data_IF_367305600924
#
_entry.id   IF_367305600924
#
_cell.length_a   1.000
_cell.length_b   1.000
_cell.length_c   1.000
_cell.angle_alpha   90.00
_cell.angle_beta   90.00
_cell.angle_gamma   90.00
#
_symmetry.space_group_name_H-M   'P 1'
#
loop_
_entity.id
_entity.type
_entity.pdbx_description
1 polymer ?
2 polymer ?
3 polymer ?
4 polymer ?
5 non-polymer ?
6 non-polymer ?
7 water ?
#
loop_
_entity_poly.entity_id
_entity_poly.type
_entity_poly.pdbx_seq_one_letter_code
_entity_poly.pdbx_strand_id
1 'polyribonucleotide' '(GTP)GCCGUGUGCCUUGCGCCGGGAAACCACGCAAGGGAUGGUGUCAAAUUCGGCGAAACCUAAGCGCCCGCCCGGGCGUAUGGCAACGCCGAGCCAAGCUUCGCAGCCAUUGCACUCCGGCUGCGAUGAAGGUGUAGAGACUAGACGGCACCCACCUAAGGCAAACGCUAUGGUGAAGGCAUAGUCCAGGGAGUGGCG(A23)' ?
2 'polyribonucleotide' 'AAGCCACACAAACCAGACGGCC' ?
3 'polyribonucleotide' 'CA(5MU)' ?
#
# COMPACT_ATOMS: atom_id res chain seq x y z
N UNK D 4 2.09 15.38 -2.11
CA UNK D 4 0.71 15.29 -1.57
C UNK D 4 -0.09 14.21 -2.33
N UNK D 5 0.02 14.28 -3.65
CA UNK D 5 -0.67 13.35 -4.54
C UNK D 5 0.36 12.62 -5.42
N UNK D 6 -0.13 11.74 -6.30
CA UNK D 6 0.74 10.99 -7.21
C UNK D 6 -0.06 10.57 -8.46
N UNK D 7 0.66 10.22 -9.52
CA UNK D 7 0.05 9.79 -10.76
C UNK D 7 -0.51 8.39 -10.66
N UNK D 8 -1.72 8.17 -11.19
CA UNK D 8 -2.45 6.91 -11.20
C UNK D 8 -1.57 5.66 -11.20
N UNK D 9 -2.06 4.60 -10.57
CA UNK D 9 -1.33 3.34 -10.50
C UNK D 9 -2.10 2.26 -9.76
N UNK D 10 -2.22 1.09 -10.38
CA UNK D 10 -2.93 -0.03 -9.78
C UNK D 10 -2.42 -0.47 -8.39
N UNK D 11 -1.47 0.28 -7.86
CA UNK D 11 -0.89 0.00 -6.56
C UNK D 11 -0.41 1.32 -5.94
N UNK D 12 -0.33 1.36 -4.61
CA UNK D 12 0.09 2.59 -3.94
C UNK D 12 1.24 2.37 -2.96
N UNK D 13 2.02 3.43 -2.76
CA UNK D 13 3.17 3.38 -1.87
C UNK D 13 2.88 4.08 -0.55
N UNK D 14 3.04 3.33 0.54
CA UNK D 14 2.78 3.85 1.87
C UNK D 14 4.01 3.76 2.75
N UNK D 15 4.29 4.81 3.53
CA UNK D 15 5.46 4.81 4.39
C UNK D 15 5.22 5.28 5.83
N UNK D 16 6.29 5.24 6.63
CA UNK D 16 6.28 5.62 8.04
C UNK D 16 5.38 4.69 8.84
N UNK D 17 5.99 3.67 9.43
CA UNK D 17 5.25 2.69 10.23
C UNK D 17 6.13 2.09 11.33
N UNK D 18 5.55 1.23 12.17
CA UNK D 18 6.31 0.61 13.23
C UNK D 18 6.73 -0.79 12.84
N UNK D 19 7.78 -0.85 12.04
CA UNK D 19 8.34 -2.10 11.55
C UNK D 19 8.33 -3.21 12.60
N UNK D 20 8.34 -2.83 13.88
CA UNK D 20 8.35 -3.80 14.97
C UNK D 20 7.42 -4.96 14.64
N UNK D 21 6.41 -4.68 13.83
CA UNK D 21 5.42 -5.67 13.42
C UNK D 21 6.02 -6.81 12.62
N UNK D 22 5.19 -7.79 12.27
CA UNK D 22 5.65 -8.92 11.49
C UNK D 22 5.24 -8.74 10.04
N UNK D 23 6.21 -8.90 9.14
CA UNK D 23 5.97 -8.79 7.72
C UNK D 23 4.69 -9.58 7.46
N UNK D 24 4.72 -10.83 7.92
CA UNK D 24 3.59 -11.72 7.79
C UNK D 24 2.40 -11.05 8.46
N UNK D 25 2.63 -10.52 9.66
CA UNK D 25 1.57 -9.87 10.40
C UNK D 25 1.01 -8.66 9.65
N UNK D 26 1.85 -7.66 9.47
CA UNK D 26 1.40 -6.45 8.80
C UNK D 26 0.67 -6.72 7.49
N UNK D 27 1.11 -7.72 6.74
CA UNK D 27 0.46 -8.04 5.48
C UNK D 27 -1.04 -8.30 5.65
N UNK D 28 -1.41 -8.96 6.75
CA UNK D 28 -2.82 -9.23 7.00
C UNK D 28 -3.51 -8.02 7.63
N UNK D 29 -2.78 -7.27 8.45
CA UNK D 29 -3.31 -6.08 9.09
C UNK D 29 -3.45 -5.01 8.02
N UNK D 30 -3.75 -5.47 6.80
CA UNK D 30 -3.94 -4.61 5.65
C UNK D 30 -4.78 -5.37 4.65
N UNK D 31 -4.47 -6.67 4.50
CA UNK D 31 -5.19 -7.54 3.57
C UNK D 31 -6.63 -7.10 3.37
N UNK D 32 -7.29 -6.75 4.46
CA UNK D 32 -8.68 -6.31 4.42
C UNK D 32 -8.77 -4.84 4.83
N UNK D 33 -7.78 -4.39 5.60
CA UNK D 33 -7.71 -3.01 6.08
C UNK D 33 -7.73 -2.06 4.89
N UNK D 34 -7.23 -2.54 3.77
CA UNK D 34 -7.17 -1.77 2.54
C UNK D 34 -7.93 -2.48 1.39
N UNK D 35 -9.14 -2.93 1.67
CA UNK D 35 -9.97 -3.62 0.68
C UNK D 35 -11.41 -3.73 1.13
N UNK D 36 -12.18 -2.66 0.93
CA UNK D 36 -13.59 -2.61 1.31
C UNK D 36 -14.28 -1.79 0.23
N UNK D 37 -13.49 -1.47 -0.80
CA UNK D 37 -13.92 -0.69 -1.94
C UNK D 37 -13.41 -1.32 -3.23
N UNK D 38 -12.45 -2.23 -3.09
CA UNK D 38 -11.87 -2.90 -4.25
C UNK D 38 -11.01 -4.10 -3.91
N UNK D 39 -10.78 -4.95 -4.91
CA UNK D 39 -9.97 -6.16 -4.77
C UNK D 39 -8.51 -5.82 -4.41
N UNK D 40 -7.68 -6.85 -4.30
CA UNK D 40 -6.26 -6.69 -3.96
C UNK D 40 -5.40 -7.77 -4.62
N UNK D 41 -4.13 -7.46 -4.89
CA UNK D 41 -3.23 -8.41 -5.52
C UNK D 41 -2.14 -8.91 -4.58
N UNK D 42 -1.52 -7.99 -3.84
CA UNK D 42 -0.48 -8.38 -2.91
C UNK D 42 0.10 -7.19 -2.16
N UNK D 43 0.29 -7.34 -0.86
CA UNK D 43 0.83 -6.26 -0.05
C UNK D 43 2.30 -6.53 0.25
N UNK D 44 3.13 -6.41 -0.77
CA UNK D 44 4.56 -6.65 -0.62
C UNK D 44 5.14 -5.70 0.41
N UNK D 45 5.92 -6.22 1.34
CA UNK D 45 6.53 -5.40 2.37
C UNK D 45 7.89 -5.94 2.68
N UNK D 46 8.77 -5.10 3.19
CA UNK D 46 10.08 -5.57 3.56
C UNK D 46 10.55 -4.98 4.86
N UNK D 47 11.60 -5.58 5.40
CA UNK D 47 12.16 -5.18 6.68
C UNK D 47 13.58 -4.61 6.51
N UNK D 48 14.04 -4.53 5.26
CA UNK D 48 15.37 -4.04 4.94
C UNK D 48 15.61 -2.62 5.45
N UNK D 49 16.85 -2.29 5.79
CA UNK D 49 17.14 -0.94 6.27
C UNK D 49 16.68 0.06 5.23
N UNK D 50 16.11 -0.43 4.14
CA UNK D 50 15.62 0.46 3.12
C UNK D 50 14.11 0.35 2.99
N UNK D 51 13.61 -0.85 2.72
CA UNK D 51 12.18 -1.06 2.56
C UNK D 51 11.40 -1.15 3.87
N UNK D 52 12.11 -1.36 4.98
CA UNK D 52 11.44 -1.47 6.26
C UNK D 52 10.68 -0.18 6.44
N UNK D 53 9.54 -0.27 7.08
CA UNK D 53 8.73 0.92 7.31
C UNK D 53 7.95 1.34 6.09
N UNK D 54 7.73 0.42 5.16
CA UNK D 54 6.98 0.77 3.98
C UNK D 54 6.33 -0.44 3.38
N UNK D 55 5.27 -0.23 2.62
CA UNK D 55 4.57 -1.33 1.99
C UNK D 55 4.00 -0.94 0.63
N UNK D 56 3.56 -1.93 -0.14
CA UNK D 56 2.99 -1.66 -1.45
C UNK D 56 1.66 -2.32 -1.63
N UNK D 57 0.61 -1.58 -1.31
CA UNK D 57 -0.74 -2.08 -1.43
C UNK D 57 -1.03 -2.25 -2.92
N UNK D 58 -1.37 -3.46 -3.34
CA UNK D 58 -1.70 -3.69 -4.74
C UNK D 58 -3.19 -4.02 -4.90
N UNK D 59 -3.84 -3.34 -5.85
CA UNK D 59 -5.27 -3.56 -6.09
C UNK D 59 -5.45 -4.34 -7.39
N UNK D 60 -6.59 -4.12 -8.01
CA UNK D 60 -6.89 -4.75 -9.29
C UNK D 60 -7.46 -3.65 -10.16
N UNK D 61 -8.20 -2.74 -9.54
CA UNK D 61 -8.81 -1.62 -10.25
C UNK D 61 -8.24 -0.27 -9.83
N UNK D 62 -7.88 0.53 -10.83
CA UNK D 62 -7.32 1.86 -10.65
C UNK D 62 -8.11 2.61 -9.58
N UNK D 63 -9.44 2.59 -9.75
CA UNK D 63 -10.37 3.25 -8.84
C UNK D 63 -10.08 2.83 -7.40
N UNK D 64 -10.08 1.53 -7.15
CA UNK D 64 -9.80 0.98 -5.83
C UNK D 64 -8.63 1.75 -5.24
N UNK D 65 -7.69 2.15 -6.10
CA UNK D 65 -6.52 2.90 -5.69
C UNK D 65 -6.80 4.39 -5.64
N UNK D 66 -7.36 4.93 -6.71
CA UNK D 66 -7.68 6.34 -6.76
C UNK D 66 -8.37 6.71 -5.47
N UNK D 67 -9.26 5.84 -5.02
CA UNK D 67 -9.99 6.06 -3.77
C UNK D 67 -9.09 5.79 -2.56
N UNK D 68 -8.54 4.58 -2.49
CA UNK D 68 -7.68 4.20 -1.39
C UNK D 68 -6.77 5.36 -1.08
N UNK D 69 -6.19 5.94 -2.12
CA UNK D 69 -5.28 7.07 -1.98
C UNK D 69 -5.88 8.18 -1.12
N UNK D 70 -7.19 8.14 -0.92
CA UNK D 70 -7.85 9.15 -0.11
C UNK D 70 -8.61 8.58 1.07
N UNK D 71 -9.45 7.57 0.83
CA UNK D 71 -10.23 6.97 1.88
C UNK D 71 -9.37 6.40 3.01
N UNK D 72 -8.09 6.74 3.01
CA UNK D 72 -7.19 6.24 4.05
C UNK D 72 -5.93 7.06 4.30
N UNK D 73 -5.60 7.96 3.39
CA UNK D 73 -4.42 8.78 3.55
C UNK D 73 -4.35 9.45 4.92
N UNK D 74 -3.15 9.93 5.27
CA UNK D 74 -2.95 10.60 6.53
C UNK D 74 -3.47 9.95 7.80
N UNK D 75 -3.99 8.72 7.69
CA UNK D 75 -4.52 8.03 8.86
C UNK D 75 -3.48 7.36 9.73
N UNK D 76 -3.34 7.82 10.98
CA UNK D 76 -2.38 7.26 11.94
C UNK D 76 -2.56 5.77 12.25
N UNK D 77 -1.73 4.95 11.60
CA UNK D 77 -1.72 3.49 11.75
C UNK D 77 -0.83 3.24 12.98
N UNK D 78 -1.28 2.41 13.91
CA UNK D 78 -0.49 2.09 15.11
C UNK D 78 0.10 3.31 15.84
N UNK D 79 -0.76 4.26 16.24
CA UNK D 79 -0.31 5.46 16.94
C UNK D 79 0.82 6.17 16.19
N UNK D 80 0.81 6.00 14.87
CA UNK D 80 1.80 6.61 13.97
C UNK D 80 1.04 6.95 12.68
N UNK D 81 1.20 8.20 12.18
CA UNK D 81 0.54 8.67 10.96
C UNK D 81 0.67 7.73 9.78
N UNK D 82 0.54 8.28 8.59
CA UNK D 82 0.63 7.48 7.39
C UNK D 82 0.87 8.37 6.19
N UNK D 83 1.56 7.81 5.20
CA UNK D 83 1.87 8.53 3.99
C UNK D 83 1.68 7.60 2.80
N UNK D 84 0.90 8.03 1.82
CA UNK D 84 0.67 7.23 0.63
C UNK D 84 1.01 8.05 -0.59
N UNK D 85 1.03 7.37 -1.73
CA UNK D 85 1.34 7.96 -3.01
C UNK D 85 1.19 6.87 -4.05
N UNK D 86 0.48 7.13 -5.14
CA UNK D 86 0.40 6.10 -6.17
C UNK D 86 1.82 5.63 -6.45
N UNK D 87 2.00 4.40 -6.89
CA UNK D 87 3.35 3.94 -7.19
C UNK D 87 3.90 4.64 -8.43
N UNK D 88 5.22 4.74 -8.50
CA UNK D 88 5.87 5.38 -9.64
C UNK D 88 6.03 4.37 -10.77
N UNK D 89 5.99 3.09 -10.44
CA UNK D 89 6.17 2.05 -11.45
C UNK D 89 5.22 0.87 -11.29
N UNK D 90 4.17 0.84 -12.10
CA UNK D 90 3.18 -0.25 -12.04
C UNK D 90 3.79 -1.64 -11.82
N UNK D 91 3.64 -2.13 -10.60
CA UNK D 91 4.15 -3.43 -10.14
C UNK D 91 4.43 -4.51 -11.19
N UNK D 92 5.46 -5.31 -10.93
CA UNK D 92 5.86 -6.40 -11.82
C UNK D 92 4.82 -7.49 -11.83
N UNK D 93 3.56 -7.11 -11.70
CA UNK D 93 2.48 -8.07 -11.70
C UNK D 93 1.48 -7.64 -12.74
N UNK D 94 1.26 -6.33 -12.78
CA UNK D 94 0.35 -5.72 -13.73
C UNK D 94 1.13 -5.46 -15.00
N UNK D 95 2.09 -4.54 -14.92
CA UNK D 95 2.94 -4.22 -16.06
C UNK D 95 3.60 -5.52 -16.51
N UNK D 96 3.46 -6.54 -15.66
CA UNK D 96 4.01 -7.87 -15.94
C UNK D 96 3.15 -8.52 -17.02
N UNK D 97 1.85 -8.59 -16.75
CA UNK D 97 0.89 -9.18 -17.66
C UNK D 97 0.50 -8.28 -18.82
N UNK D 98 -0.30 -7.25 -18.52
CA UNK D 98 -0.76 -6.31 -19.55
C UNK D 98 0.39 -5.65 -20.29
#
# INVERSE_FOLDING_TARGET
MAVPETRPNHTIYINNLNEKIKKDELKKSLHAIFSRFGQILDILVSRSLKMRGQAFVIFKEVSSATNALRSMQGFPFYDKPMRIQYAKTDSDIIAKMK
#
